data_IF_963722331355
#
_entry.id   IF_963722331355
#
_cell.length_a   1.000
_cell.length_b   1.000
_cell.length_c   1.000
_cell.angle_alpha   90.00
_cell.angle_beta   90.00
_cell.angle_gamma   90.00
#
_symmetry.space_group_name_H-M   'P 1'
#
loop_
_entity.id
_entity.type
_entity.pdbx_description
1 polymer ?
#
# COMPACT_ATOMS: atom_id res chain seq x y z
N UNK A 1 -7.25 -2.11 13.94
CA UNK A 1 -5.69 -2.81 13.64
C UNK A 1 -6.16 -3.80 12.38
N UNK A 2 -5.61 -3.06 11.77
CA UNK A 2 -5.67 -3.53 9.85
C UNK A 2 -4.46 -4.71 9.87
N UNK A 3 -4.74 -5.55 9.62
CA UNK A 3 -4.13 -6.83 9.49
C UNK A 3 -4.60 -7.58 8.48
N UNK A 4 -4.61 -6.90 7.20
CA UNK A 4 -4.57 -8.07 5.79
C UNK A 4 -3.66 -9.05 6.00
N UNK A 5 -3.81 -10.06 5.24
CA UNK A 5 -3.02 -10.99 5.41
C UNK A 5 -2.37 -11.47 3.79
N UNK A 6 -1.37 -11.18 3.83
CA UNK A 6 -0.59 -11.26 2.56
C UNK A 6 -0.44 -12.49 1.83
N UNK A 7 -1.14 -13.02 0.58
CA UNK A 7 -0.43 -14.35 -0.06
C UNK A 7 0.37 -14.28 -0.78
N UNK A 8 1.53 -15.09 -0.99
CA UNK A 8 2.40 -15.30 -1.97
C UNK A 8 1.84 -15.27 -3.24
N UNK A 9 2.74 -14.46 -4.65
CA UNK A 9 2.03 -13.84 -5.34
C UNK A 9 1.40 -12.21 -5.49
N UNK A 10 0.94 -11.93 -4.45
CA UNK A 10 0.27 -10.74 -4.63
C UNK A 10 1.76 -9.55 -4.45
N UNK A 11 2.81 -9.57 -4.71
CA UNK A 11 4.05 -8.90 -4.57
C UNK A 11 3.81 -7.94 -5.75
N UNK A 12 4.31 -6.53 -6.02
CA UNK A 12 4.08 -5.96 -6.57
C UNK A 12 2.91 -4.83 -6.79
N UNK A 13 1.38 -5.91 -6.30
CA UNK A 13 -0.06 -5.30 -5.99
C UNK A 13 -0.14 -3.53 -5.52
N UNK A 14 -0.89 -2.54 -5.42
CA UNK A 14 -1.38 -1.56 -5.12
C UNK A 14 -2.01 -1.49 -3.69
N UNK A 15 -1.59 -0.93 -3.10
CA UNK A 15 -2.22 -0.65 -1.90
C UNK A 15 -2.92 1.16 -1.94
N UNK A 16 -4.23 0.58 -1.78
CA UNK A 16 -5.35 1.50 -2.41
C UNK A 16 -6.23 2.27 -1.23
N UNK A 17 -6.94 3.24 -0.86
CA UNK A 17 -7.89 3.87 -0.09
C UNK A 17 -8.78 4.58 -0.43
N UNK A 18 -9.98 4.32 -0.22
CA UNK A 18 -11.03 5.29 -0.32
C UNK A 18 -11.30 6.33 1.15
N UNK A 19 -10.42 6.08 1.85
CA UNK A 19 -10.26 7.27 2.94
C UNK A 19 -8.96 7.72 3.28
N UNK A 20 -8.71 8.78 3.50
CA UNK A 20 -7.65 9.79 3.64
C UNK A 20 -7.84 10.43 5.46
N UNK A 21 -6.70 10.29 5.71
CA UNK A 21 -6.75 10.53 7.80
C UNK A 21 -7.60 12.71 7.62
N UNK A 22 -7.94 12.99 6.20
CA UNK A 22 -8.63 14.29 5.53
C UNK A 22 -9.61 14.32 5.07
N UNK A 23 -9.90 12.65 4.66
CA UNK A 23 -11.25 12.33 3.44
C UNK A 23 -12.76 13.41 4.04
N UNK A 24 -12.98 14.48 3.88
CA UNK A 24 -14.60 14.78 3.52
C UNK A 24 -15.10 14.23 2.41
N UNK A 25 -14.52 13.52 1.23
CA UNK A 25 -14.54 13.36 0.35
C UNK A 25 -14.96 11.52 0.25
N UNK A 26 -15.82 11.23 0.18
CA UNK A 26 -15.99 9.62 0.23
C UNK A 26 -16.13 9.70 -1.81
N UNK A 27 -14.46 9.37 -2.36
CA UNK A 27 -15.11 8.62 -3.85
C UNK A 27 -13.74 8.56 -4.45
N UNK A 28 -12.74 9.32 -3.59
CA UNK A 28 -11.10 9.46 -4.34
C UNK A 28 -10.77 8.30 -3.84
N UNK A 29 -9.89 7.65 -4.61
CA UNK A 29 -8.96 6.72 -4.79
C UNK A 29 -7.53 7.16 -4.06
N UNK A 30 -6.89 7.27 -3.29
CA UNK A 30 -5.46 7.18 -2.24
C UNK A 30 -4.71 5.62 -2.80
N UNK A 31 -3.57 5.99 -3.89
CA UNK A 31 -2.57 5.15 -3.84
C UNK A 31 -1.65 5.67 -2.62
N UNK A 32 -1.43 4.84 -1.53
CA UNK A 32 -0.41 4.64 -0.33
C UNK A 32 0.64 3.94 -0.51
N UNK A 33 0.86 2.92 -1.41
CA UNK A 33 1.93 2.17 -2.03
C UNK A 33 1.90 0.86 -2.37
N UNK A 34 2.77 -0.03 -2.35
CA UNK A 34 3.03 -1.31 -2.82
C UNK A 34 3.21 -2.31 -2.03
N UNK A 35 2.58 -3.29 -2.39
CA UNK A 35 2.88 -4.62 -1.86
C UNK A 35 4.42 -5.24 -1.75
N UNK A 36 5.37 -5.10 -0.96
CA UNK A 36 6.86 -5.89 -0.79
C UNK A 36 6.75 -7.64 -0.33
N UNK A 37 5.87 -7.68 0.10
CA UNK A 37 5.79 -9.39 0.42
C UNK A 37 5.09 -9.42 2.28
N UNK A 38 5.45 -10.66 2.79
CA UNK A 38 5.17 -10.96 4.02
C UNK A 38 5.91 -11.03 4.88
N UNK A 39 5.82 -10.67 6.24
CA UNK A 39 6.05 -10.79 7.55
C UNK A 39 6.20 -12.84 7.99
N UNK A 40 7.67 -12.87 8.27
CA UNK A 40 7.96 -14.23 7.54
C UNK A 40 7.82 -15.45 8.94
N UNK A 41 7.73 -14.05 10.29
CA UNK A 41 7.80 -15.18 11.55
C UNK A 41 7.82 -13.78 12.46
N UNK A 42 7.26 -14.55 13.76
CA UNK A 42 7.00 -14.02 14.86
C UNK A 42 5.84 -13.62 15.00
N UNK A 43 5.40 -12.42 15.86
CA UNK A 43 3.69 -12.05 16.59
C UNK A 43 3.00 -11.69 15.28
N UNK A 44 3.88 -10.93 14.20
CA UNK A 44 2.87 -10.33 12.61
C UNK A 44 2.95 -11.64 12.05
N UNK A 45 3.45 -13.29 11.82
CA UNK A 45 3.63 -13.71 10.66
C UNK A 45 2.24 -13.59 9.91
N UNK A 46 2.44 -13.30 8.62
CA UNK A 46 1.79 -13.25 7.29
C UNK A 46 1.49 -11.95 7.17
N UNK A 47 1.34 -10.94 8.26
CA UNK A 47 1.32 -9.25 8.17
C UNK A 47 2.07 -9.11 7.11
N UNK A 48 1.40 -7.91 6.06
CA UNK A 48 2.02 -7.57 4.71
C UNK A 48 2.55 -6.66 5.05
N UNK A 49 3.52 -6.01 4.01
CA UNK A 49 4.66 -5.04 4.39
C UNK A 49 4.61 -4.73 2.93
N UNK A 50 4.50 -3.10 2.83
CA UNK A 50 4.38 -1.99 1.91
C UNK A 50 5.25 -1.28 1.87
N UNK A 51 5.94 -0.50 0.37
CA UNK A 51 6.70 0.22 0.37
C UNK A 51 5.71 1.63 0.23
N UNK A 52 6.15 3.16 0.94
CA UNK A 52 4.94 4.05 0.32
C UNK A 52 5.55 4.51 -0.72
N UNK A 53 3.98 4.80 -1.63
CA UNK A 53 4.43 5.50 -2.89
C UNK A 53 5.20 6.62 -2.83
N UNK A 54 5.18 7.68 -2.12
CA UNK A 54 6.46 8.73 -2.06
C UNK A 54 7.63 8.43 -2.15
N UNK A 55 8.16 7.38 -1.50
CA UNK A 55 9.25 6.53 -1.43
C UNK A 55 8.98 6.32 -2.95
N UNK A 56 8.71 5.24 -3.63
CA UNK A 56 8.39 4.20 -4.53
C UNK A 56 8.78 6.04 -5.91
N UNK A 57 7.55 7.08 -5.77
CA UNK A 57 8.12 7.93 -6.80
C UNK A 57 9.03 8.88 -7.00
N UNK A 58 9.70 9.08 -5.35
CA UNK A 58 10.73 10.01 -5.52
C UNK A 58 12.18 9.38 -6.51
N UNK A 59 12.48 7.87 -6.18
CA UNK A 59 13.52 7.37 -6.88
C UNK A 59 13.14 7.07 -7.71
N UNK A 60 12.23 6.53 -8.67
CA UNK A 60 12.01 6.63 -10.01
C UNK A 60 11.44 7.99 -10.92
N UNK A 61 11.56 8.87 -10.17
CA UNK A 61 11.21 10.14 -11.03
C UNK A 61 9.98 10.53 -11.89
N UNK A 62 8.68 9.38 -11.01
CA UNK A 62 7.69 9.19 -11.52
C UNK A 62 5.97 10.54 -10.87
N UNK A 63 5.30 10.88 -11.52
CA UNK A 63 4.29 11.30 -11.41
C UNK A 63 3.20 9.93 -11.11
N UNK A 64 2.22 9.95 -9.92
CA UNK A 64 1.05 9.15 -10.10
C UNK A 64 -0.02 9.36 -11.57
N UNK A 65 -0.26 8.15 -12.23
CA UNK A 65 -1.23 9.18 -13.19
C UNK A 65 -2.92 8.74 -12.45
N UNK A 66 -3.67 9.73 -12.14
CA UNK A 66 -4.76 9.95 -11.76
C UNK A 66 -5.88 9.99 -12.71
N UNK A 67 -6.55 9.61 -12.86
CA UNK A 67 -8.27 10.21 -13.56
C UNK A 67 -8.42 11.17 -13.24
#
# INVERSE_FOLDING_TARGET
>A
MWTTTCVEGDSGAPWLSTFGPDSVYYGDVIAWGQHRGAVQSGTYQGACVWVPVTYISSKVEASLLTP
#
